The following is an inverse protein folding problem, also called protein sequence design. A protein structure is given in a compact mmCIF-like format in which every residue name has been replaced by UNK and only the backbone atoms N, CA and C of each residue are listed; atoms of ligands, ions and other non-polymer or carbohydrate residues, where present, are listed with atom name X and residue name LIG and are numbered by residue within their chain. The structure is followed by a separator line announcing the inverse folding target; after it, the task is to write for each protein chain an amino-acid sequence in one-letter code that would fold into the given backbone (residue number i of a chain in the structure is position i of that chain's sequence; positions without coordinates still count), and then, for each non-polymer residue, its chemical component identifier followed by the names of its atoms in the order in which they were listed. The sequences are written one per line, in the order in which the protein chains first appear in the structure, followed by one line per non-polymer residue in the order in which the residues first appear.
data_IF_230039748797
#
_entry.id   IF_230039748797
#
_cell.length_a   1.000
_cell.length_b   1.000
_cell.length_c   1.000
_cell.angle_alpha   90.00
_cell.angle_beta   90.00
_cell.angle_gamma   90.00
#
_symmetry.space_group_name_H-M   'P 1'
#
loop_
_entity.id
_entity.type
_entity.pdbx_description
1 polymer ?
#
# COMPACT_ATOMS: atom_id res chain seq x y z
N UNK A 1 4.18 -3.12 2.55
CA UNK A 1 4.97 -3.91 3.59
C UNK A 1 6.18 -3.47 3.77
N UNK A 2 7.11 -3.35 4.42
CA UNK A 2 8.62 -2.78 4.31
C UNK A 2 9.03 -3.62 3.71
N UNK A 3 10.90 -4.04 3.31
CA UNK A 3 11.38 -4.46 3.00
C UNK A 3 11.53 -6.20 3.35
N UNK A 4 11.44 -5.68 4.95
CA UNK A 4 11.50 -7.24 5.79
C UNK A 4 10.00 -8.00 5.68
N UNK A 5 9.28 -7.61 5.22
CA UNK A 5 8.09 -8.06 4.94
C UNK A 5 6.73 -7.67 6.34
N UNK A 6 7.09 -7.10 6.65
CA UNK A 6 6.45 -6.51 7.94
C UNK A 6 5.16 -5.78 7.16
N UNK A 7 3.87 -5.86 7.84
CA UNK A 7 3.01 -4.61 7.88
C UNK A 7 3.27 -3.22 8.37
N UNK A 8 2.73 -2.37 7.63
CA UNK A 8 3.23 -1.36 8.14
C UNK A 8 2.08 -0.02 8.16
N UNK A 9 1.03 -0.31 7.16
CA UNK A 9 0.09 0.22 7.27
C UNK A 9 -1.12 -0.52 6.42
N UNK A 10 -2.38 -0.22 6.20
CA UNK A 10 -3.29 -0.93 5.76
C UNK A 10 -4.65 0.49 5.76
N UNK A 11 -5.28 -0.45 4.40
CA UNK A 11 -6.24 1.03 4.38
C UNK A 11 -7.31 0.21 3.65
N UNK A 12 -8.65 0.02 4.23
CA UNK A 12 -9.75 -0.40 3.72
C UNK A 12 -10.36 0.63 2.83
N UNK A 13 -10.39 -0.13 1.39
CA UNK A 13 -11.16 0.37 -0.22
C UNK A 13 -12.35 -0.55 -0.32
N UNK A 14 -13.49 -0.85 0.69
CA UNK A 14 -14.47 -1.20 0.08
C UNK A 14 -15.40 -0.22 -0.26
N UNK A 15 -15.11 0.89 0.53
CA UNK A 15 -16.13 1.97 0.02
C UNK A 15 -15.78 3.14 -1.04
N UNK A 16 -14.91 2.60 -1.74
CA UNK A 16 -14.29 3.22 -2.67
C UNK A 16 -15.21 3.78 -3.79
N UNK A 17 -15.63 4.95 -4.43
CA UNK A 17 -16.33 5.48 -4.78
C UNK A 17 -15.54 5.40 -6.79
N UNK A 18 -14.28 5.41 -6.66
CA UNK A 18 -12.99 5.83 -7.54
C UNK A 18 -11.70 5.73 -7.02
N UNK A 19 -11.51 6.92 -6.90
CA UNK A 19 -9.98 7.04 -5.99
C UNK A 19 -9.56 7.39 -4.94
N UNK A 20 -9.17 7.03 -3.85
CA UNK A 20 -8.63 7.02 -2.61
C UNK A 20 -6.72 7.05 -2.68
N UNK A 21 -6.77 8.28 -2.41
CA UNK A 21 -5.21 8.65 -1.97
C UNK A 21 -4.69 8.00 -0.59
N UNK A 22 -3.22 7.73 -0.53
CA UNK A 22 -2.72 7.37 0.52
C UNK A 22 -1.88 7.61 1.23
N UNK A 23 -1.79 8.33 2.01
CA UNK A 23 -0.59 9.46 2.91
C UNK A 23 -0.09 8.03 3.30
N UNK A 24 1.51 8.52 2.88
CA UNK A 24 3.10 7.92 2.58
C UNK A 24 3.98 9.22 3.70
N UNK A 25 3.92 9.93 4.24
CA UNK A 25 4.62 11.27 4.62
C UNK A 25 5.50 10.72 5.87
N UNK A 26 4.58 9.96 6.40
CA UNK A 26 4.75 9.35 7.83
C UNK A 26 6.16 8.08 7.23
N UNK A 27 6.11 7.45 6.36
CA UNK A 27 6.98 6.14 6.15
C UNK A 27 8.32 6.66 6.03
N UNK A 28 9.59 6.20 6.79
CA UNK A 28 10.97 6.45 6.31
C UNK A 28 11.42 6.39 4.78
N UNK A 29 12.16 6.24 4.47
CA UNK A 29 13.22 6.72 3.14
C UNK A 29 13.08 5.31 3.24
N UNK A 30 12.99 3.93 2.31
CA UNK A 30 13.15 2.75 1.34
C UNK A 30 12.03 2.46 0.99
N UNK A 31 12.36 0.92 0.36
CA UNK A 31 11.27 0.22 -0.44
C UNK A 31 10.30 -0.52 0.44
N UNK A 32 8.74 -0.60 -0.28
CA UNK A 32 7.95 -1.15 0.31
C UNK A 32 7.17 -1.61 -0.96
N UNK A 33 6.48 -2.77 -0.64
CA UNK A 33 5.36 -3.15 -1.30
C UNK A 33 4.09 -3.36 -0.87
N UNK A 34 3.33 -2.62 -1.65
CA UNK A 34 1.82 -2.48 -1.71
C UNK A 34 1.21 -3.53 -2.11
N UNK A 35 0.64 -4.26 -1.49
CA UNK A 35 -0.59 -5.37 -1.99
C UNK A 35 -1.80 -4.50 -1.91
N UNK A 36 -2.28 -4.96 -2.86
CA UNK A 36 -3.95 -4.09 -3.22
C UNK A 36 -4.27 -5.85 -3.43
N UNK A 37 -5.59 -6.29 -3.03
CA UNK A 37 -6.32 -6.98 -2.88
C UNK A 37 -8.07 -6.38 -3.28
N UNK A 38 -8.47 -7.13 -4.16
CA UNK A 38 -10.15 -7.25 -4.57
C UNK A 38 -10.50 -8.23 -4.56
N UNK A 39 -12.00 -8.26 -4.80
CA UNK A 39 -12.76 -9.42 -4.95
C UNK A 39 -12.25 -10.86 -5.15
N UNK A 40 -11.74 -10.34 -6.81
CA UNK A 40 -11.53 -11.69 -7.48
C UNK A 40 -9.69 -11.89 -7.90
N UNK A 41 -9.24 -10.69 -7.73
CA UNK A 41 -7.49 -10.66 -7.74
C UNK A 41 -6.85 -9.79 -7.06
N UNK A 42 -5.45 -10.05 -6.86
CA UNK A 42 -4.69 -9.09 -6.43
C UNK A 42 -3.43 -8.52 -6.98
N UNK A 43 -3.00 -7.63 -6.66
CA UNK A 43 -1.76 -7.06 -7.08
C UNK A 43 -0.66 -6.41 -6.56
N UNK A 44 0.68 -6.05 -7.13
CA UNK A 44 1.61 -5.93 -6.02
C UNK A 44 2.36 -4.67 -6.36
N UNK A 45 2.49 -3.83 -6.19
CA UNK A 45 2.89 -2.21 -6.36
C UNK A 45 4.65 -2.18 -5.51
N UNK A 46 6.00 -1.82 -6.41
CA UNK A 46 6.99 -1.51 -5.35
C UNK A 46 6.45 -0.09 -5.62
N UNK A 47 6.65 0.73 -4.31
CA UNK A 47 6.99 1.95 -4.06
C UNK A 47 8.15 2.26 -3.36
N UNK A 48 8.88 3.61 -3.73
CA UNK A 48 10.10 3.41 -3.21
C UNK A 48 9.87 5.16 -3.13
N UNK A 49 10.52 5.11 -1.60
CA UNK A 49 10.17 6.80 -0.97
C UNK A 49 11.21 6.78 -0.63
N UNK A 50 11.84 8.24 -0.74
CA UNK A 50 12.85 9.42 -1.16
C UNK A 50 12.94 9.52 0.44
#
# INVERSE_FOLDING_TARGET
YDINGRLVSQTDLRTMQGEKAVDVSSLASGVYMVQIIGDNASTVKRLIKE
#
